data_IF_848326167756
#
_entry.id   IF_848326167756
#
_cell.length_a   1.000
_cell.length_b   1.000
_cell.length_c   1.000
_cell.angle_alpha   90.00
_cell.angle_beta   90.00
_cell.angle_gamma   90.00
#
_symmetry.space_group_name_H-M   'P 1'
#
loop_
_entity.id
_entity.type
_entity.pdbx_description
1 polymer ?
#
# COMPACT_ATOMS: atom_id res chain seq x y z
N UNK A 1 -7.49 20.57 -11.43
CA UNK A 1 -7.19 21.12 -10.29
C UNK A 1 -6.17 20.25 -9.40
N UNK A 2 -4.82 20.88 -9.28
CA UNK A 2 -4.14 19.29 -8.66
C UNK A 2 -5.29 18.90 -7.16
N UNK A 3 -5.45 17.85 -6.64
CA UNK A 3 -6.01 17.63 -5.61
C UNK A 3 -4.89 17.98 -4.62
N UNK A 4 -4.85 18.45 -3.01
CA UNK A 4 -4.03 18.51 -2.67
C UNK A 4 -4.12 17.38 -1.45
N UNK A 5 -3.18 16.88 -2.73
CA UNK A 5 -2.38 15.58 -2.30
C UNK A 5 -2.02 15.15 -0.02
N UNK A 6 -1.22 16.13 -0.16
CA UNK A 6 -0.74 16.70 1.45
C UNK A 6 -2.03 16.34 2.71
N UNK A 7 -2.99 16.77 1.87
CA UNK A 7 -4.64 17.05 2.72
C UNK A 7 -5.39 15.70 2.98
N UNK A 8 -5.03 15.06 1.89
CA UNK A 8 -5.22 13.67 1.58
C UNK A 8 -4.80 12.65 2.27
N UNK A 9 -3.32 12.47 2.25
CA UNK A 9 -2.22 11.96 3.10
C UNK A 9 -2.42 12.57 4.62
N UNK A 10 -2.79 13.57 5.11
CA UNK A 10 -2.74 13.31 6.78
C UNK A 10 -4.23 13.11 6.93
N UNK A 11 -5.46 13.29 6.04
CA UNK A 11 -7.19 12.21 6.68
C UNK A 11 -6.66 10.91 6.96
N UNK A 12 -5.99 10.35 5.45
CA UNK A 12 -5.81 8.87 5.40
C UNK A 12 -4.39 8.87 6.79
N UNK A 13 -3.69 9.17 7.25
CA UNK A 13 -3.02 8.86 8.52
C UNK A 13 -3.89 8.88 9.77
N UNK A 14 -4.49 9.69 9.69
CA UNK A 14 -5.60 10.37 10.62
C UNK A 14 -6.76 9.08 10.93
N UNK A 15 -7.23 8.98 10.06
CA UNK A 15 -9.04 8.28 9.87
C UNK A 15 -8.80 6.65 9.71
N UNK A 16 -7.74 6.63 8.61
CA UNK A 16 -7.79 4.68 8.58
C UNK A 16 -6.27 4.79 8.77
N UNK A 17 -5.20 4.88 9.69
CA UNK A 17 -4.85 4.41 10.21
C UNK A 17 -4.17 4.24 11.76
N UNK A 18 -4.19 5.56 12.23
CA UNK A 18 -4.16 5.96 13.79
C UNK A 18 -5.34 5.80 14.40
N UNK A 19 -6.79 6.15 13.95
CA UNK A 19 -7.97 5.45 14.33
C UNK A 19 -8.34 4.10 14.33
N UNK A 20 -7.45 3.44 13.65
CA UNK A 20 -7.57 1.95 13.56
C UNK A 20 -6.99 1.31 14.20
N UNK A 21 -6.16 1.86 15.12
CA UNK A 21 -4.88 0.75 16.06
C UNK A 21 -3.47 1.12 15.57
N UNK A 22 -3.28 1.55 14.77
CA UNK A 22 -1.42 1.56 14.24
C UNK A 22 -0.95 3.10 15.05
N UNK A 23 -0.21 2.80 16.00
CA UNK A 23 0.58 3.87 17.25
C UNK A 23 1.64 4.17 16.99
N UNK A 24 2.40 3.31 16.50
CA UNK A 24 3.63 3.41 16.05
C UNK A 24 3.83 4.60 15.04
N UNK A 25 4.69 5.66 16.15
CA UNK A 25 5.16 6.93 15.73
C UNK A 25 6.09 6.94 14.67
N UNK A 26 6.72 6.24 14.10
CA UNK A 26 8.06 6.45 12.53
C UNK A 26 7.32 5.56 11.74
N UNK A 27 6.14 4.67 12.03
CA UNK A 27 5.10 4.33 10.85
C UNK A 27 4.32 5.13 10.28
N UNK A 28 3.71 6.07 11.46
CA UNK A 28 2.76 7.55 11.03
C UNK A 28 3.43 7.95 10.11
N UNK A 29 4.40 8.66 10.85
CA UNK A 29 5.71 9.33 9.88
C UNK A 29 6.17 8.99 8.54
N UNK A 30 6.60 7.58 8.28
CA UNK A 30 6.59 7.52 7.09
C UNK A 30 5.55 7.46 6.58
N UNK A 31 4.34 7.15 6.64
CA UNK A 31 3.08 7.43 6.11
C UNK A 31 2.61 8.94 5.33
N UNK A 32 3.02 9.68 6.41
CA UNK A 32 3.27 11.07 6.28
C UNK A 32 3.55 11.55 4.95
N UNK A 33 5.20 10.76 4.90
CA UNK A 33 6.49 11.21 4.13
C UNK A 33 6.28 10.86 2.88
N UNK A 34 5.75 9.59 2.45
CA UNK A 34 5.83 8.96 1.66
C UNK A 34 4.70 9.52 0.72
N UNK A 35 5.05 9.96 -0.90
CA UNK A 35 4.38 10.22 -1.49
C UNK A 35 3.36 9.35 -2.47
N UNK A 36 2.18 8.49 -1.51
CA UNK A 36 2.11 7.44 -2.77
C UNK A 36 1.04 7.50 -3.56
N UNK A 37 1.03 8.62 -4.18
CA UNK A 37 0.64 9.12 -5.55
C UNK A 37 1.51 9.16 -6.48
N UNK A 38 3.02 9.03 -5.88
CA UNK A 38 4.32 8.87 -7.13
C UNK A 38 3.96 7.44 -7.59
N UNK A 39 3.63 6.52 -6.89
CA UNK A 39 3.41 5.23 -7.21
C UNK A 39 2.12 4.59 -7.86
N UNK A 40 1.25 5.42 -7.96
CA UNK A 40 -0.10 4.97 -8.66
C UNK A 40 0.05 4.56 -10.47
N UNK A 41 -0.63 4.09 -11.17
CA UNK A 41 -0.90 4.27 -12.36
C UNK A 41 -1.39 5.62 -12.84
N UNK A 42 -0.93 6.02 -13.82
CA UNK A 42 -1.11 7.48 -14.32
C UNK A 42 -3.12 7.55 -14.76
N UNK A 43 -3.96 8.35 -14.13
CA UNK A 43 -5.15 8.62 -13.57
C UNK A 43 -5.79 7.92 -12.82
N UNK A 44 -5.06 7.27 -12.04
CA UNK A 44 -5.43 6.25 -10.42
C UNK A 44 -5.10 7.76 -9.14
N UNK A 45 -4.81 9.00 -9.62
CA UNK A 45 -4.06 9.63 -8.34
C UNK A 45 -5.06 10.29 -7.26
N UNK A 46 -6.22 10.09 -7.26
CA UNK A 46 -7.56 10.84 -7.07
C UNK A 46 -7.59 9.49 -6.17
N UNK A 47 -7.68 8.39 -6.58
CA UNK A 47 -7.87 7.24 -5.81
C UNK A 47 -6.68 6.58 -4.48
N UNK A 48 -5.16 7.28 -5.02
CA UNK A 48 -4.06 6.71 -3.94
C UNK A 48 -4.41 6.81 -2.12
N UNK A 49 -4.85 7.76 -2.04
CA UNK A 49 -5.05 7.66 -0.18
C UNK A 49 -6.82 7.16 0.03
N UNK A 50 -7.36 6.13 -0.78
CA UNK A 50 -8.34 5.60 -0.36
C UNK A 50 -8.50 4.50 0.26
N UNK A 51 -8.73 4.06 1.26
CA UNK A 51 -9.06 2.60 2.16
C UNK A 51 -9.35 1.90 1.12
N UNK A 52 -8.48 1.32 0.03
CA UNK A 52 -9.06 0.21 -1.24
C UNK A 52 -8.22 -0.29 -1.98
N UNK A 53 -8.02 -1.79 -2.39
CA UNK A 53 -6.84 -1.97 -3.19
C UNK A 53 -7.00 -1.18 -4.37
N UNK A 54 -5.63 -0.67 -5.13
CA UNK A 54 -5.49 -0.37 -6.54
C UNK A 54 -5.33 -1.19 -7.38
N UNK A 55 -5.77 -1.45 -8.77
CA UNK A 55 -5.57 -2.13 -9.33
C UNK A 55 -3.89 -2.12 -9.84
N UNK A 56 -3.52 -3.26 -9.48
CA UNK A 56 -1.60 -3.06 -10.01
C UNK A 56 -1.47 -4.45 -11.28
N UNK A 57 -0.61 -4.09 -11.86
CA UNK A 57 -0.13 -4.76 -13.03
C UNK A 57 0.42 -6.50 -12.75
N UNK A 58 -0.62 -7.13 -13.47
CA UNK A 58 -0.63 -8.46 -12.83
C UNK A 58 0.34 -9.25 -13.02
N UNK A 59 0.64 -10.43 -12.00
CA UNK A 59 1.61 -10.99 -11.77
C UNK A 59 1.76 -12.00 -10.17
N UNK A 60 1.15 -11.23 -9.74
CA UNK A 60 1.79 -11.52 -7.99
C UNK A 60 -0.01 -11.74 -7.12
N UNK A 61 -1.00 -12.25 -5.79
CA UNK A 61 -2.08 -12.62 -5.39
C UNK A 61 -1.69 -12.25 -3.91
N UNK A 62 -2.39 -12.03 -3.29
CA UNK A 62 -2.26 -11.42 -1.99
C UNK A 62 -3.82 -12.36 -1.34
N UNK A 63 -2.75 -13.14 -0.48
CA UNK A 63 -3.40 -14.14 0.10
C UNK A 63 -3.43 -14.20 1.80
N UNK A 64 -5.02 -14.29 1.98
CA UNK A 64 -5.59 -14.61 3.42
C UNK A 64 -5.33 -16.09 4.01
N UNK A 65 -4.47 -16.65 5.16
CA UNK A 65 -4.67 -17.96 5.36
C UNK A 65 -4.85 -18.05 6.98
N UNK A 66 -5.92 -18.67 7.15
CA UNK A 66 -6.39 -18.65 8.53
C UNK A 66 -6.29 -20.38 8.94
N UNK A 67 -5.93 -20.20 10.43
CA UNK A 67 -5.73 -21.84 11.05
C UNK A 67 -7.12 -21.81 11.16
N UNK A 68 -7.64 -23.52 11.19
CA UNK A 68 -9.10 -23.45 11.44
C UNK A 68 -8.62 -24.88 12.76
N UNK A 69 -9.70 -25.42 13.55
CA UNK A 69 -9.59 -24.94 14.65
C UNK A 69 -9.42 -27.43 14.44
N UNK A 70 -9.05 -27.39 13.43
CA UNK A 70 -9.23 -28.82 12.97
C UNK A 70 -7.54 -29.02 12.15
N UNK A 71 -7.05 -28.11 12.31
CA UNK A 71 -5.33 -27.64 12.25
C UNK A 71 -5.22 -28.05 10.79
N UNK A 72 -6.06 -27.87 9.99
CA UNK A 72 -6.34 -27.11 8.43
C UNK A 72 -6.43 -25.96 8.31
N UNK A 73 -6.03 -25.13 7.30
CA UNK A 73 -5.65 -24.14 7.04
C UNK A 73 -7.16 -23.51 5.66
N UNK A 74 -7.40 -22.71 5.78
CA UNK A 74 -8.33 -21.77 4.74
C UNK A 74 -7.70 -20.60 4.10
N UNK A 75 -7.54 -20.08 2.54
CA UNK A 75 -7.11 -19.66 2.02
C UNK A 75 -7.82 -18.59 1.55
N UNK A 76 -8.18 -17.40 1.38
CA UNK A 76 -8.81 -16.64 0.36
C UNK A 76 -7.59 -15.73 -0.18
N UNK A 77 -8.10 -15.79 -1.61
CA UNK A 77 -6.85 -14.62 -2.81
C UNK A 77 -7.88 -13.22 -2.15
N UNK A 78 -7.66 -12.02 -2.11
CA UNK A 78 -8.25 -11.11 -1.79
C UNK A 78 -7.86 -9.45 -2.90
N UNK A 79 -6.40 -9.87 -3.75
CA UNK A 79 -6.58 -8.93 -4.67
C UNK A 79 -4.91 -9.68 -5.36
N UNK A 80 -4.82 -8.94 -6.95
CA UNK A 80 -3.79 -8.67 -7.63
C UNK A 80 -2.82 -7.64 -6.72
N UNK A 81 -1.56 -7.98 -6.57
CA UNK A 81 -0.22 -7.36 -6.37
C UNK A 81 0.84 -7.28 -6.82
N UNK A 82 1.51 -6.06 -7.01
CA UNK A 82 2.89 -6.06 -7.73
C UNK A 82 3.96 -5.60 -6.74
N UNK A 83 5.08 -5.90 -6.49
CA UNK A 83 6.43 -5.22 -5.83
C UNK A 83 6.30 -4.10 -6.34
N UNK A 84 6.01 -2.74 -5.62
CA UNK A 84 6.79 -1.16 -6.09
C UNK A 84 8.48 -1.63 -5.71
N UNK A 85 8.90 -1.14 -6.72
CA UNK A 85 10.60 -1.41 -6.19
C UNK A 85 10.51 0.13 -5.88
N UNK A 86 11.93 -0.13 -4.74
CA UNK A 86 12.05 0.98 -3.35
C UNK A 86 12.61 2.15 -4.67
N UNK A 87 11.89 3.08 -5.40
CA UNK A 87 12.49 3.90 -5.98
C UNK A 87 12.96 5.25 -4.69
N UNK A 88 14.06 5.35 -4.23
CA UNK A 88 14.72 6.15 -3.39
C UNK A 88 16.11 6.28 -2.87
N UNK A 89 16.89 6.68 -2.31
CA UNK A 89 17.96 6.52 -1.89
C UNK A 89 18.20 5.40 -0.86
N UNK A 90 17.58 5.05 -0.45
CA UNK A 90 17.09 3.60 0.44
C UNK A 90 16.69 2.26 -0.09
N UNK A 91 16.69 2.57 -1.86
CA UNK A 91 16.17 1.27 -2.36
C UNK A 91 16.87 0.31 -2.44
N UNK A 92 16.41 -0.89 -2.62
CA UNK A 92 16.91 -2.03 -3.13
C UNK A 92 17.83 -1.46 -4.61
N UNK A 93 19.06 -1.68 -4.67
CA UNK A 93 19.63 -1.56 -5.43
C UNK A 93 19.46 -3.10 -7.06
N UNK A 94 18.60 -3.29 -7.05
CA UNK A 94 18.85 -4.46 -8.44
C UNK A 94 18.54 -3.86 -9.38
N UNK A 95 19.75 -4.13 -10.26
CA UNK A 95 19.62 -4.37 -11.71
C UNK A 95 18.96 -4.57 -12.52
N UNK A 96 18.42 -5.65 -12.07
CA UNK A 96 16.78 -6.51 -12.96
C UNK A 96 15.59 -6.49 -12.76
N UNK A 97 15.43 -5.17 -11.96
CA UNK A 97 13.94 -4.70 -11.94
C UNK A 97 12.73 -4.77 -13.46
N UNK A 98 13.12 -5.21 -14.23
CA UNK A 98 12.19 -5.67 -15.33
C UNK A 98 12.57 -7.03 -16.11
N UNK A 99 12.82 -7.84 -15.97
CA UNK A 99 12.13 -9.20 -16.23
C UNK A 99 10.86 -9.56 -16.20
#
# INVERSE_FOLDING_TARGET
>A
MKADYAERREHMVATQLAARGIHAEAVLQAMRTVPREAFVEAGFEDFAYQDAAMPIAPGQILVKVRRLANGGFDQQALADVAFVPLVGAQGWADEDARA
#
